data_IF_876641832161
#
_entry.id   IF_876641832161
#
_cell.length_a   1.000
_cell.length_b   1.000
_cell.length_c   1.000
_cell.angle_alpha   90.00
_cell.angle_beta   90.00
_cell.angle_gamma   90.00
#
_symmetry.space_group_name_H-M   'P 1'
#
loop_
_entity.id
_entity.type
_entity.pdbx_description
1 polymer ?
#
# COMPACT_ATOMS: atom_id res chain seq x y z
N UNK A 1 12.01 17.55 3.04
CA UNK A 1 11.19 16.59 2.11
C UNK A 1 11.90 16.90 0.68
N UNK A 2 12.27 15.37 0.34
CA UNK A 2 13.24 15.16 -0.88
C UNK A 2 12.35 14.02 -1.96
N UNK A 3 11.70 14.73 -2.81
CA UNK A 3 11.71 13.42 -3.76
C UNK A 3 12.56 13.19 -4.51
N UNK A 4 13.18 11.31 -4.06
CA UNK A 4 13.80 11.26 -4.81
C UNK A 4 13.05 10.09 -6.07
N UNK A 5 13.58 10.61 -7.38
CA UNK A 5 13.15 9.77 -8.22
C UNK A 5 13.65 8.47 -8.56
N UNK A 6 12.90 7.81 -8.87
CA UNK A 6 12.72 6.36 -8.95
C UNK A 6 12.75 6.04 -10.26
N UNK A 7 14.87 5.83 -10.80
CA UNK A 7 14.86 5.44 -11.59
C UNK A 7 15.02 3.63 -11.62
N UNK A 8 14.31 3.10 -12.72
CA UNK A 8 14.70 1.76 -12.33
C UNK A 8 15.14 1.44 -13.29
N UNK A 9 16.33 -0.10 -12.76
CA UNK A 9 17.39 -0.49 -13.55
C UNK A 9 16.64 -0.68 -15.69
N UNK A 10 17.20 -0.66 -15.87
CA UNK A 10 17.08 -0.36 -17.47
C UNK A 10 16.09 -1.79 -17.81
N UNK A 11 16.32 -2.66 -17.56
CA UNK A 11 15.93 -3.74 -17.96
C UNK A 11 14.49 -4.69 -16.87
N UNK A 12 14.29 -3.25 -15.88
CA UNK A 12 13.40 -3.59 -14.75
C UNK A 12 11.80 -3.05 -15.35
N UNK A 13 10.49 -4.09 -14.76
CA UNK A 13 9.78 -3.50 -15.09
C UNK A 13 9.09 -2.31 -14.50
N UNK A 14 9.09 -0.99 -15.27
CA UNK A 14 8.59 -0.23 -14.40
C UNK A 14 7.41 0.16 -13.88
N UNK A 15 7.19 0.53 -12.49
CA UNK A 15 5.93 0.36 -11.62
C UNK A 15 6.26 1.49 -11.02
N UNK A 16 4.64 2.28 -10.96
CA UNK A 16 4.54 3.45 -10.34
C UNK A 16 3.92 3.09 -9.04
N UNK A 17 4.69 3.60 -8.13
CA UNK A 17 4.16 3.31 -6.62
C UNK A 17 2.86 4.12 -6.04
N UNK A 18 1.81 3.91 -5.76
CA UNK A 18 1.28 4.60 -5.29
C UNK A 18 1.48 5.59 -4.01
N UNK A 19 1.92 5.36 -2.93
CA UNK A 19 2.69 5.85 -1.70
C UNK A 19 3.49 5.77 -1.19
N UNK A 20 4.64 6.37 -1.72
CA UNK A 20 6.12 5.65 -0.84
C UNK A 20 6.21 6.53 0.16
N UNK A 21 6.89 5.84 1.35
CA UNK A 21 6.80 6.79 2.77
C UNK A 21 7.82 6.10 3.21
N UNK A 22 8.88 7.20 4.32
CA UNK A 22 10.16 6.75 4.78
C UNK A 22 10.37 7.55 6.00
N UNK A 23 10.24 7.00 7.30
CA UNK A 23 10.26 7.58 8.22
C UNK A 23 10.88 8.06 9.23
N UNK A 24 11.29 8.33 9.96
CA UNK A 24 12.37 9.48 10.91
C UNK A 24 13.63 8.00 11.13
N UNK A 25 13.18 6.83 11.33
CA UNK A 25 14.18 5.69 11.85
C UNK A 25 14.55 5.05 10.43
N UNK A 26 14.51 5.53 8.92
CA UNK A 26 14.52 5.03 7.57
C UNK A 26 13.22 3.89 7.08
N UNK A 27 12.84 3.97 8.08
CA UNK A 27 11.72 2.41 7.79
C UNK A 27 10.85 2.91 6.47
N UNK A 28 10.45 1.60 5.39
CA UNK A 28 9.85 1.99 4.06
C UNK A 28 8.56 1.34 4.42
N UNK A 29 7.86 2.59 3.72
CA UNK A 29 5.89 1.80 3.50
C UNK A 29 6.29 2.21 1.79
N UNK A 30 5.34 1.25 1.39
CA UNK A 30 4.89 1.42 -0.04
C UNK A 30 3.40 0.90 0.29
N UNK A 31 2.52 1.92 0.16
CA UNK A 31 0.87 1.66 0.29
C UNK A 31 0.46 1.87 -0.72
N UNK A 32 -0.43 0.98 -1.70
CA UNK A 32 -1.20 0.60 -2.75
C UNK A 32 -2.66 0.26 -2.98
N UNK A 33 -3.37 0.53 -3.35
CA UNK A 33 -4.94 0.68 -3.57
C UNK A 33 -5.16 -0.07 -4.62
N UNK A 34 -5.45 -1.35 -4.54
CA UNK A 34 -6.18 -2.27 -5.59
C UNK A 34 -7.33 -2.88 -5.64
N UNK A 35 -8.38 -2.33 -6.52
CA UNK A 35 -9.32 -1.78 -6.35
C UNK A 35 -10.42 -3.82 -7.52
N UNK A 36 -9.22 -4.17 -8.03
CA UNK A 36 -9.49 -5.26 -8.60
C UNK A 36 -8.44 -6.52 -7.88
N UNK A 37 -9.17 -7.82 -8.26
CA UNK A 37 -8.21 -8.61 -7.55
C UNK A 37 -7.46 -9.20 -9.42
N UNK A 38 -6.67 -9.58 -8.77
CA UNK A 38 -5.47 -10.65 -9.80
C UNK A 38 -5.15 -11.45 -9.29
N UNK A 39 -4.82 -12.71 -10.03
CA UNK A 39 -4.53 -13.96 -10.19
C UNK A 39 -2.69 -14.01 -9.61
N UNK A 40 -1.73 -12.64 -10.21
CA UNK A 40 -0.68 -12.88 -10.12
C UNK A 40 -0.82 -11.45 -8.72
N UNK A 41 -1.34 -11.13 -7.96
CA UNK A 41 -1.08 -10.09 -6.82
C UNK A 41 -0.02 -10.40 -5.86
N UNK A 42 -0.07 -11.75 -5.79
CA UNK A 42 0.70 -12.34 -4.63
C UNK A 42 2.39 -12.04 -4.76
N UNK A 43 3.00 -11.96 -6.62
CA UNK A 43 3.92 -12.70 -7.54
C UNK A 43 4.17 -10.73 -7.45
N UNK A 44 3.33 -9.58 -7.95
CA UNK A 44 3.67 -8.48 -7.75
C UNK A 44 4.09 -7.73 -6.23
N UNK A 45 3.20 -8.00 -5.47
CA UNK A 45 3.51 -7.95 -3.74
C UNK A 45 4.49 -7.88 -3.73
N UNK A 46 5.29 -9.06 -3.63
CA UNK A 46 6.61 -9.99 -3.93
C UNK A 46 7.50 -8.72 -4.48
N UNK A 47 7.31 -8.60 -5.33
CA UNK A 47 8.11 -7.67 -6.67
C UNK A 47 8.47 -6.51 -5.86
N UNK A 48 7.33 -5.95 -5.32
CA UNK A 48 6.94 -4.67 -4.49
C UNK A 48 8.13 -5.03 -2.95
N UNK A 49 8.00 -5.36 -2.42
CA UNK A 49 8.75 -5.94 -1.17
C UNK A 49 10.46 -5.95 -1.46
N UNK A 50 10.83 -6.85 -2.48
CA UNK A 50 12.33 -6.91 -2.54
C UNK A 50 12.68 -5.57 -3.44
N UNK A 51 12.03 -5.07 -3.83
CA UNK A 51 12.37 -3.65 -4.33
C UNK A 51 12.80 -2.61 -3.61
N UNK A 52 11.82 -2.83 -2.52
CA UNK A 52 11.82 -2.02 -1.03
C UNK A 52 12.52 -1.90 -0.08
N UNK A 53 13.42 -3.87 -0.07
CA UNK A 53 14.75 -3.97 0.41
C UNK A 53 15.67 -3.87 -0.09
N UNK A 54 16.00 -3.54 -1.31
CA UNK A 54 17.56 -3.74 -2.29
C UNK A 54 17.57 -1.78 -1.97
N UNK A 55 16.45 -1.05 -2.17
CA UNK A 55 17.01 0.38 -1.94
C UNK A 55 17.25 0.83 -0.58
N UNK A 56 17.15 -0.25 0.55
CA UNK A 56 17.64 -0.05 1.90
C UNK A 56 18.81 -0.45 2.00
N UNK A 57 19.76 -1.51 1.64
CA UNK A 57 20.53 -2.18 1.69
C UNK A 57 21.32 -1.24 2.24
N UNK A 58 22.52 -1.60 2.73
CA UNK A 58 23.75 -1.22 3.63
C UNK A 58 24.24 -0.45 2.65
N UNK A 59 25.42 0.89 3.23
CA UNK A 59 26.72 1.08 2.03
C UNK A 59 27.32 0.67 3.11
N UNK A 60 29.00 0.65 2.25
CA UNK A 60 30.51 1.00 2.78
C UNK A 60 30.45 1.03 4.10
N UNK A 61 31.09 0.32 5.27
CA UNK A 61 30.75 0.71 6.70
C UNK A 61 29.72 0.90 8.05
N UNK A 62 28.33 0.29 6.99
CA UNK A 62 27.09 0.18 7.90
C UNK A 62 27.14 -1.05 8.37
N UNK A 63 26.76 -1.10 9.32
CA UNK A 63 26.78 -2.58 10.15
C UNK A 63 25.19 -3.26 9.74
N UNK A 64 25.09 -4.56 10.16
CA UNK A 64 23.74 -5.13 9.16
C UNK A 64 22.62 -4.60 10.38
N UNK A 65 22.65 -4.17 12.14
CA UNK A 65 21.86 -3.51 12.51
C UNK A 65 21.13 -2.19 12.05
N UNK A 66 21.99 -1.45 11.55
CA UNK A 66 21.26 -0.63 10.49
C UNK A 66 19.98 -0.66 9.25
N UNK A 67 20.26 -2.13 8.82
CA UNK A 67 19.32 -2.84 7.95
C UNK A 67 17.94 -1.87 7.69
N UNK A 68 17.52 -1.53 7.24
CA UNK A 68 16.33 -0.76 7.24
C UNK A 68 14.90 -1.23 6.67
N UNK A 69 13.88 -1.82 7.75
CA UNK A 69 12.81 -2.25 7.41
C UNK A 69 11.94 -1.76 6.19
N UNK A 70 11.34 -2.85 5.76
CA UNK A 70 10.64 -2.69 4.20
C UNK A 70 9.22 -3.36 4.79
N UNK A 71 8.34 -2.19 4.05
CA UNK A 71 6.65 -2.90 4.54
C UNK A 71 6.04 -2.53 3.16
N UNK A 72 5.01 -3.39 2.57
CA UNK A 72 4.19 -3.07 1.40
C UNK A 72 3.13 -3.36 1.86
N UNK A 73 1.87 -2.88 1.64
CA UNK A 73 0.45 -2.58 2.53
C UNK A 73 -0.56 -2.59 1.28
N UNK A 74 -0.93 -3.40 0.87
CA UNK A 74 -2.19 -3.48 0.19
C UNK A 74 -3.51 -3.29 0.57
N UNK A 75 -4.19 -1.88 0.18
CA UNK A 75 -5.67 -1.86 0.42
C UNK A 75 -6.95 -2.38 -0.51
N UNK A 76 -7.32 -3.47 0.09
CA UNK A 76 -8.20 -4.10 -0.80
C UNK A 76 -9.96 -4.51 -0.76
N UNK A 77 -10.65 -4.02 -1.59
CA UNK A 77 -12.04 -4.16 -1.65
C UNK A 77 -12.50 -5.13 -1.35
N UNK A 78 -12.25 -6.22 -1.34
CA UNK A 78 -11.92 -7.30 -1.25
C UNK A 78 -11.26 -8.60 -0.46
N UNK A 79 -11.98 -10.01 -0.27
CA UNK A 79 -11.02 -10.38 0.37
C UNK A 79 -10.16 -10.94 -0.35
N UNK A 80 -8.76 -11.17 -0.24
CA UNK A 80 -7.68 -12.26 -0.91
C UNK A 80 -7.24 -13.44 -0.73
N UNK A 81 -7.57 -14.17 0.23
CA UNK A 81 -7.60 -15.03 0.28
C UNK A 81 -8.45 -15.86 0.76
N UNK A 82 -9.77 -15.39 1.00
CA UNK A 82 -11.13 -16.27 1.66
C UNK A 82 -11.12 -16.33 3.10
N UNK A 83 -10.48 -15.87 4.15
CA UNK A 83 -10.85 -16.40 5.37
C UNK A 83 -11.26 -15.53 6.05
N UNK A 84 -11.91 -14.37 5.75
CA UNK A 84 -12.50 -13.17 6.23
C UNK A 84 -11.56 -12.25 7.27
N UNK A 85 -10.18 -12.45 7.06
CA UNK A 85 -9.57 -11.40 8.11
C UNK A 85 -9.53 -10.22 7.58
N UNK A 86 -9.22 -8.86 8.53
CA UNK A 86 -9.97 -7.78 8.70
C UNK A 86 -8.11 -7.47 7.93
N UNK A 87 -7.20 -8.13 8.56
CA UNK A 87 -5.75 -7.80 8.06
C UNK A 87 -4.95 -9.49 7.84
N UNK A 88 -4.48 -8.94 6.94
CA UNK A 88 -3.59 -10.11 6.63
C UNK A 88 -1.91 -9.76 6.76
N UNK A 89 -1.10 -10.23 7.61
CA UNK A 89 0.38 -10.11 7.76
C UNK A 89 1.58 -11.33 7.23
N UNK A 90 2.12 -11.22 6.39
CA UNK A 90 3.17 -11.97 6.05
C UNK A 90 4.83 -11.52 6.14
N UNK A 91 5.30 -12.39 7.20
CA UNK A 91 6.62 -12.58 7.48
C UNK A 91 7.01 -13.83 6.72
N UNK A 92 8.25 -13.29 7.02
CA UNK A 92 9.19 -15.04 6.68
C UNK A 92 9.45 -15.88 8.50
N UNK A 93 8.93 -16.97 8.08
CA UNK A 93 9.37 -17.84 9.07
C UNK A 93 9.70 -19.38 8.65
N UNK A 94 10.02 -20.16 9.45
CA UNK A 94 10.90 -21.27 9.27
C UNK A 94 9.59 -22.52 8.73
N UNK A 95 9.73 -23.27 8.30
CA UNK A 95 9.05 -24.23 7.63
C UNK A 95 8.67 -25.16 8.07
N UNK A 96 9.68 -25.71 9.40
CA UNK A 96 9.63 -26.57 10.10
C UNK A 96 8.63 -26.47 11.01
N UNK A 97 8.77 -24.89 11.39
CA UNK A 97 8.15 -24.33 12.95
C UNK A 97 7.46 -22.96 12.33
N UNK A 98 6.68 -22.69 12.15
CA UNK A 98 5.99 -21.34 11.56
C UNK A 98 5.64 -20.30 12.94
N UNK A 99 6.04 -21.20 13.81
CA UNK A 99 5.89 -19.90 14.69
C UNK A 99 7.49 -19.37 15.31
N UNK A 100 8.33 -19.90 14.27
CA UNK A 100 9.72 -19.05 14.02
C UNK A 100 9.99 -17.85 13.41
N UNK A 101 9.46 -16.97 13.83
CA UNK A 101 9.69 -16.17 12.35
C UNK A 101 11.04 -15.61 12.31
N UNK A 102 11.53 -15.01 10.88
CA UNK A 102 12.81 -14.74 10.47
C UNK A 102 12.88 -12.98 10.48
N UNK A 103 13.25 -12.36 11.82
CA UNK A 103 12.87 -11.00 12.38
C UNK A 103 13.41 -10.17 11.84
N UNK A 104 13.72 -9.80 10.28
CA UNK A 104 14.31 -9.41 9.36
C UNK A 104 13.19 -7.59 9.31
N UNK A 105 12.27 -7.47 10.42
CA UNK A 105 11.39 -6.42 10.34
C UNK A 105 10.40 -5.90 9.46
N UNK A 106 10.43 -6.56 8.30
CA UNK A 106 10.17 -6.23 6.61
C UNK A 106 8.61 -7.41 6.70
N UNK A 107 7.65 -7.04 6.20
CA UNK A 107 6.33 -7.85 6.22
C UNK A 107 5.33 -6.81 4.64
N UNK A 108 4.73 -7.97 4.05
CA UNK A 108 3.97 -7.89 3.51
C UNK A 108 2.61 -7.86 3.78
N UNK A 109 1.74 -6.80 3.66
CA UNK A 109 0.20 -6.05 4.87
C UNK A 109 -0.79 -6.33 3.47
N UNK A 110 -2.05 -7.19 4.07
CA UNK A 110 -3.55 -6.63 3.39
C UNK A 110 -4.18 -6.17 3.89
N UNK A 111 -4.75 -5.34 3.65
CA UNK A 111 -6.09 -4.61 4.38
C UNK A 111 -7.08 -5.07 3.91
N UNK A 112 -7.84 -6.23 4.35
CA UNK A 112 -9.21 -6.18 3.75
C UNK A 112 -10.34 -5.62 4.19
N UNK A 113 -10.86 -4.51 3.20
CA UNK A 113 -12.20 -4.10 3.58
C UNK A 113 -13.04 -4.64 4.14
N UNK A 114 -13.81 -5.86 3.63
CA UNK A 114 -14.27 -7.28 3.63
C UNK A 114 -14.04 -7.74 5.14
N UNK A 115 -13.10 -7.68 5.75
CA UNK A 115 -12.98 -8.31 6.41
C UNK A 115 -13.21 -8.36 7.98
N UNK A 116 -13.87 -9.39 8.39
CA UNK A 116 -14.97 -9.13 9.39
C UNK A 116 -14.22 -10.17 10.66
N UNK A 117 -12.89 -10.52 10.74
CA UNK A 117 -12.29 -11.45 11.45
C UNK A 117 -11.04 -10.41 11.79
N UNK A 118 -10.82 -10.50 13.45
CA UNK A 118 -9.24 -10.03 14.09
C UNK A 118 -9.69 -8.85 14.27
N UNK A 119 -8.45 -8.22 15.25
CA UNK A 119 -8.99 -6.75 15.86
C UNK A 119 -8.04 -6.51 15.09
N UNK A 120 -8.23 -4.83 14.78
CA UNK A 120 -7.92 -3.61 14.47
C UNK A 120 -8.14 -2.43 14.92
N UNK A 121 -7.42 -1.29 14.91
CA UNK A 121 -7.51 0.27 15.62
C UNK A 121 -9.01 0.49 14.67
N UNK A 122 -9.64 1.37 15.89
CA UNK A 122 -11.04 2.01 15.15
C UNK A 122 -10.31 2.76 13.87
N UNK A 123 -9.33 3.16 13.71
CA UNK A 123 -9.63 4.88 13.13
C UNK A 123 -9.29 3.90 11.41
N UNK A 124 -8.68 2.76 11.35
CA UNK A 124 -8.59 1.38 10.93
C UNK A 124 -10.08 1.17 10.03
N UNK A 125 -10.90 0.75 11.15
CA UNK A 125 -11.90 0.65 10.53
C UNK A 125 -12.91 1.33 9.74
N UNK A 126 -12.83 2.64 10.68
CA UNK A 126 -13.16 4.05 9.61
C UNK A 126 -12.41 4.23 8.41
N UNK A 127 -11.11 3.89 8.16
CA UNK A 127 -10.89 4.18 7.05
C UNK A 127 -11.27 3.07 5.85
N UNK A 128 -11.57 1.66 6.41
CA UNK A 128 -12.14 0.39 5.52
C UNK A 128 -13.51 0.96 5.06
N UNK A 129 -14.28 1.37 6.30
CA UNK A 129 -15.86 1.98 6.08
C UNK A 129 -16.27 2.95 5.15
N UNK A 130 -14.81 4.44 5.24
CA UNK A 130 -15.09 5.47 4.21
C UNK A 130 -14.76 4.83 2.75
N UNK A 131 -13.32 3.70 2.47
CA UNK A 131 -13.49 3.29 1.51
C UNK A 131 -14.42 2.80 0.69
N UNK A 132 -15.38 2.03 1.62
CA UNK A 132 -16.32 0.99 1.02
C UNK A 132 -17.66 2.09 0.73
N UNK A 133 -17.50 3.62 0.87
CA UNK A 133 -18.67 4.27 0.85
C UNK A 133 -19.79 4.16 2.08
N UNK A 134 -19.41 3.92 2.85
CA UNK A 134 -20.22 3.43 4.27
C UNK A 134 -19.82 4.67 5.31
N UNK A 135 -20.65 4.84 6.35
CA UNK A 135 -20.92 5.65 7.40
C UNK A 135 -20.05 5.76 8.12
N UNK A 136 -19.03 6.64 8.87
CA UNK A 136 -17.54 6.60 9.32
C UNK A 136 -17.79 7.72 10.69
N UNK A 137 -16.87 6.75 11.57
CA UNK A 137 -16.79 8.01 13.05
C UNK A 137 -16.10 9.03 12.26
N UNK A 138 -16.33 10.68 12.15
CA UNK A 138 -15.98 11.56 12.24
C UNK A 138 -14.21 12.00 13.29
N UNK A 139 -13.10 10.61 12.90
CA UNK A 139 -12.27 10.43 14.20
C UNK A 139 -11.65 11.57 13.39
N UNK A 140 -10.50 11.50 14.21
CA UNK A 140 -9.32 12.58 13.33
C UNK A 140 -8.51 12.46 12.33
N UNK A 141 -8.45 11.03 11.80
CA UNK A 141 -8.08 10.35 10.60
C UNK A 141 -8.82 10.60 9.54
N UNK A 142 -9.81 10.22 9.48
CA UNK A 142 -10.99 10.30 8.00
C UNK A 142 -11.36 11.69 8.17
N UNK A 143 -11.49 12.97 9.22
CA UNK A 143 -11.50 14.02 8.99
C UNK A 143 -10.70 14.49 8.14
N UNK A 144 -9.09 14.32 8.41
CA UNK A 144 -8.29 14.63 7.68
C UNK A 144 -7.91 14.63 5.83
N UNK A 145 -8.28 12.72 5.98
CA UNK A 145 -8.63 12.59 4.81
C UNK A 145 -9.48 13.30 4.07
N UNK A 146 -10.85 13.04 4.36
CA UNK A 146 -12.00 14.01 3.86
C UNK A 146 -11.62 15.58 3.46
N UNK A 147 -11.07 16.33 4.59
CA UNK A 147 -10.25 17.56 4.30
C UNK A 147 -9.20 17.61 3.41
N UNK A 148 -8.13 16.47 3.10
CA UNK A 148 -7.69 17.35 2.16
C UNK A 148 -8.07 16.31 0.82
N UNK A 149 -8.63 15.66 0.91
CA UNK A 149 -9.76 15.17 -0.30
C UNK A 149 -10.59 16.23 -0.96
N UNK A 150 -11.57 17.34 -0.21
CA UNK A 150 -12.29 18.21 -0.70
C UNK A 150 -10.97 19.50 -1.29
N UNK A 151 -10.00 19.78 -0.48
CA UNK A 151 -9.09 20.72 -0.85
C UNK A 151 -8.38 20.14 -2.40
N UNK A 152 -8.21 19.15 -2.38
CA UNK A 152 -7.32 18.45 -3.98
C UNK A 152 -8.81 19.15 -4.74
N UNK A 153 -9.81 18.57 -4.59
CA UNK A 153 -11.17 18.50 -5.78
C UNK A 153 -11.13 19.85 -5.96
N UNK A 154 -10.50 20.69 -5.41
CA UNK A 154 -10.80 22.41 -5.72
C UNK A 154 -9.60 22.39 -6.77
N UNK A 155 -8.81 22.08 -6.43
CA UNK A 155 -7.65 22.75 -7.79
C UNK A 155 -8.01 22.49 -9.21
N UNK A 156 -7.44 23.21 -9.67
CA UNK A 156 -7.54 22.70 -11.44
C UNK A 156 -6.77 21.55 -11.95
N UNK A 157 -5.63 20.88 -11.19
CA UNK A 157 -5.08 19.53 -11.50
C UNK A 157 -6.40 18.50 -11.42
N UNK A 158 -7.06 18.64 -10.20
CA UNK A 158 -8.28 17.75 -10.35
C UNK A 158 -9.46 17.91 -11.71
N UNK A 159 -9.38 19.07 -11.97
CA UNK A 159 -10.37 19.80 -12.94
C UNK A 159 -9.88 18.68 -14.07
N UNK A 160 -8.52 18.87 -14.35
CA UNK A 160 -7.84 18.16 -15.85
C UNK A 160 -8.12 16.95 -15.49
N UNK A 161 -7.97 16.28 -14.60
CA UNK A 161 -7.96 14.64 -14.45
C UNK A 161 -8.95 13.78 -14.41
N UNK A 162 -10.09 14.84 -14.73
CA UNK A 162 -11.94 14.11 -14.51
C UNK A 162 -12.08 14.40 -15.83
N UNK A 163 -11.56 15.40 -16.39
CA UNK A 163 -11.96 15.76 -18.01
C UNK A 163 -11.14 14.67 -19.15
N UNK A 164 -9.81 14.01 -18.92
CA UNK A 164 -9.18 13.38 -19.32
C UNK A 164 -10.07 11.68 -18.92
N UNK A 165 -10.44 11.50 -18.05
CA UNK A 165 -11.10 10.24 -17.72
C UNK A 165 -12.13 9.77 -18.05
N UNK A 166 -12.81 11.25 -18.30
CA UNK A 166 -14.14 11.02 -19.14
C UNK A 166 -14.12 10.89 -20.63
N UNK A 167 -12.82 11.75 -21.25
CA UNK A 167 -13.05 11.89 -22.52
C UNK A 167 -12.15 10.17 -22.61
N UNK A 168 -11.82 9.23 -21.72
CA UNK A 168 -11.05 8.54 -21.91
C UNK A 168 -12.40 7.19 -21.96
N UNK A 169 -13.41 7.29 -20.94
CA UNK A 169 -14.37 6.62 -21.04
C UNK A 169 -15.07 6.63 -21.95
N UNK A 170 -15.68 7.39 -22.79
CA UNK A 170 -16.30 7.85 -23.67
C UNK A 170 -15.81 7.32 -24.97
N UNK A 171 -14.22 7.24 -25.10
CA UNK A 171 -13.77 6.73 -26.18
C UNK A 171 -13.74 5.06 -26.21
N UNK A 172 -14.26 5.19 -24.90
CA UNK A 172 -13.82 3.34 -24.96
C UNK A 172 -15.02 2.82 -25.05
N UNK A 173 -16.56 3.49 -24.79
CA UNK A 173 -17.67 3.47 -25.07
C UNK A 173 -18.43 3.23 -26.40
N UNK A 174 -17.58 4.52 -27.41
CA UNK A 174 -17.67 4.82 -28.95
C UNK A 174 -17.08 3.92 -29.86
N UNK A 175 -15.83 2.50 -29.42
CA UNK A 175 -15.16 1.69 -30.22
C UNK A 175 -15.86 0.53 -30.09
#
# INVERSE_FOLDING_TARGET
MKLRHFMPHQEDKVSILDVLITDSRGRRYNVEMQVAHKADMDKRARQYLFKMMEDGFLRRKQEYGELHAAYVIFILPFDPKGKGLKRYTFVYTAKEDPSVELNDDSALIYLNTKGTKGEIRPELDDLYRMIEGKPTSNGKLVSRIKKSMNNYRRTEEWRQHVMNTEKVADFVKNA
#
